data_IF_674781924988
#
_entry.id   IF_674781924988
#
_cell.length_a   1.000
_cell.length_b   1.000
_cell.length_c   1.000
_cell.angle_alpha   90.00
_cell.angle_beta   90.00
_cell.angle_gamma   90.00
#
_symmetry.space_group_name_H-M   'P 1'
#
loop_
_entity.id
_entity.type
_entity.pdbx_description
1 polymer ?
#
# COMPACT_ATOMS: atom_id res chain seq x y z
N UNK A 1 -16.97 -1.61 27.26
CA UNK A 1 -16.50 -2.06 25.63
C UNK A 1 -14.74 -2.37 25.40
N UNK A 2 -14.80 -3.13 24.58
CA UNK A 2 -13.14 -3.28 24.22
C UNK A 2 -12.35 -2.32 23.33
N UNK A 3 -10.91 -1.80 23.56
CA UNK A 3 -10.42 -0.84 23.35
C UNK A 3 -10.15 -0.91 21.73
N UNK A 4 -10.27 -0.05 20.96
CA UNK A 4 -9.88 -0.71 19.74
C UNK A 4 -8.78 0.26 19.54
N UNK A 5 -8.60 1.27 19.84
CA UNK A 5 -7.07 2.13 19.42
C UNK A 5 -6.40 2.22 20.67
N UNK A 6 -5.29 1.77 20.54
CA UNK A 6 -4.51 2.56 21.91
C UNK A 6 -3.09 3.53 21.26
N UNK A 7 -3.00 4.93 21.88
CA UNK A 7 -2.14 5.89 21.02
C UNK A 7 -1.21 6.15 22.48
N UNK A 8 0.20 6.50 22.26
CA UNK A 8 0.98 7.42 23.26
C UNK A 8 1.60 8.46 22.60
N UNK A 9 1.59 9.98 23.47
CA UNK A 9 1.82 11.06 23.39
C UNK A 9 2.82 11.04 24.09
N UNK A 10 3.74 12.20 23.44
CA UNK A 10 4.87 12.91 24.39
C UNK A 10 4.50 13.93 24.44
N UNK A 11 4.84 14.91 25.04
CA UNK A 11 4.23 16.51 25.03
C UNK A 11 3.06 16.85 24.26
N UNK A 12 1.93 16.05 24.23
CA UNK A 12 1.02 16.19 23.74
C UNK A 12 1.00 16.05 22.08
N UNK A 13 2.37 15.59 21.43
CA UNK A 13 2.50 15.05 20.18
C UNK A 13 2.83 13.28 20.08
N UNK A 14 1.44 12.92 19.20
CA UNK A 14 2.07 11.48 18.94
C UNK A 14 2.95 11.01 18.63
N UNK A 15 3.74 10.34 19.51
CA UNK A 15 5.25 9.74 19.36
C UNK A 15 4.93 8.71 19.74
N UNK A 16 6.09 7.52 19.34
CA UNK A 16 6.06 6.17 19.59
C UNK A 16 5.23 5.30 18.68
N UNK A 17 4.06 4.31 19.23
CA UNK A 17 3.48 3.15 18.60
C UNK A 17 2.23 3.79 19.11
N UNK A 18 1.54 3.20 17.99
CA UNK A 18 -0.35 3.28 17.48
C UNK A 18 -0.65 1.50 17.34
N UNK A 19 -1.93 0.91 17.94
CA UNK A 19 -1.86 0.20 18.30
C UNK A 19 -3.32 0.33 18.20
N UNK A 20 -4.65 -1.04 16.80
CA UNK A 20 -5.34 -1.02 16.26
C UNK A 20 -6.16 -2.02 16.64
N UNK A 21 -7.18 -2.16 17.15
CA UNK A 21 -7.31 -4.13 17.41
C UNK A 21 -9.24 -4.16 16.92
N UNK A 22 -9.06 -5.25 16.33
CA UNK A 22 -11.07 -5.79 15.75
C UNK A 22 -11.98 -5.76 16.69
N UNK A 23 -13.10 -5.52 16.57
CA UNK A 23 -13.95 -6.05 17.58
C UNK A 23 -13.92 -7.59 18.08
N UNK A 24 -13.26 -8.16 17.67
CA UNK A 24 -13.09 -9.57 18.33
C UNK A 24 -12.04 -9.75 19.12
N UNK A 25 -11.24 -8.51 19.46
CA UNK A 25 -10.00 -7.88 20.20
C UNK A 25 -8.75 -8.51 19.44
N UNK A 26 -8.16 -8.77 18.56
CA UNK A 26 -7.32 -9.21 17.79
C UNK A 26 -6.58 -8.35 17.38
N UNK A 27 -5.30 -7.65 17.53
CA UNK A 27 -4.57 -6.91 16.77
C UNK A 27 -4.52 -6.69 15.23
N UNK A 28 -5.03 -5.17 15.18
CA UNK A 28 -5.43 -5.42 13.83
C UNK A 28 -4.35 -4.63 12.83
N UNK A 29 -3.55 -3.75 13.51
CA UNK A 29 -2.74 -2.74 12.89
C UNK A 29 -1.23 -2.05 13.89
N UNK A 30 -0.31 -1.55 13.77
CA UNK A 30 0.94 -1.79 13.98
C UNK A 30 1.09 -0.72 13.47
N UNK A 31 1.32 1.12 14.47
CA UNK A 31 2.56 1.75 13.65
C UNK A 31 3.01 2.63 14.21
N UNK A 32 4.34 3.37 13.73
CA UNK A 32 5.14 4.19 15.12
C UNK A 32 5.31 5.61 14.47
N UNK A 33 4.94 6.42 15.32
CA UNK A 33 5.02 8.01 15.14
C UNK A 33 6.20 8.54 15.76
N UNK A 34 6.59 9.73 14.69
CA UNK A 34 7.50 10.53 15.63
C UNK A 34 6.95 12.11 15.62
N UNK A 35 7.52 12.77 16.26
CA UNK A 35 6.81 13.88 16.18
C UNK A 35 5.36 14.37 15.11
N UNK A 36 4.55 13.08 15.50
CA UNK A 36 3.29 13.31 14.98
C UNK A 36 2.83 12.61 13.15
N UNK A 37 4.28 12.07 13.17
CA UNK A 37 4.10 11.64 11.51
C UNK A 37 4.47 9.67 12.00
N UNK A 38 4.19 9.74 10.57
CA UNK A 38 4.24 8.28 10.76
C UNK A 38 5.73 7.80 10.18
N UNK A 39 6.29 6.70 11.15
CA UNK A 39 7.62 7.19 11.44
C UNK A 39 8.69 5.60 11.78
N UNK A 40 8.86 4.72 11.01
CA UNK A 40 9.32 3.33 11.22
C UNK A 40 8.40 2.15 10.63
N UNK A 41 8.23 1.05 11.12
CA UNK A 41 7.31 -0.04 10.68
C UNK A 41 5.98 0.09 10.89
N UNK A 42 5.48 -0.65 10.15
CA UNK A 42 3.78 -0.52 9.63
C UNK A 42 3.27 -1.29 9.45
N UNK A 43 2.35 -2.51 10.10
CA UNK A 43 1.63 -3.63 10.12
C UNK A 43 0.43 -3.62 10.15
N UNK A 44 0.30 -4.17 9.37
CA UNK A 44 -1.77 -4.62 9.46
C UNK A 44 -1.62 -6.15 9.52
N UNK A 45 -3.26 -6.55 9.79
CA UNK A 45 -3.22 -8.14 10.07
C UNK A 45 -4.85 -8.40 9.33
N UNK A 46 -4.81 -9.49 8.74
CA UNK A 46 -6.51 -9.71 9.13
C UNK A 46 -7.06 -10.32 10.44
N UNK A 47 -8.11 -10.28 10.21
CA UNK A 47 -8.70 -11.39 11.50
C UNK A 47 -8.36 -12.61 12.10
N UNK A 48 -8.21 -13.31 11.12
CA UNK A 48 -7.15 -14.66 10.81
C UNK A 48 -6.02 -15.18 11.50
N UNK A 49 -5.05 -13.37 11.84
CA UNK A 49 -4.01 -13.79 12.36
C UNK A 49 -2.83 -13.38 11.04
N UNK A 50 -3.00 -13.42 9.53
CA UNK A 50 -2.39 -13.43 8.37
C UNK A 50 -1.82 -11.71 8.60
N UNK A 51 -0.64 -11.54 8.13
CA UNK A 51 -0.01 -10.79 7.59
C UNK A 51 -1.42 -10.17 6.35
N UNK A 52 -1.60 -8.73 6.65
CA UNK A 52 -2.18 -8.13 5.17
C UNK A 52 -1.61 -7.24 4.59
N UNK A 53 -0.57 -6.19 5.69
CA UNK A 53 0.13 -5.31 4.76
C UNK A 53 1.46 -5.00 5.89
N UNK A 54 2.72 -4.80 5.17
CA UNK A 54 4.23 -4.73 5.93
C UNK A 54 4.62 -3.31 5.12
N UNK A 55 5.38 -2.73 5.72
CA UNK A 55 6.24 -2.02 5.15
C UNK A 55 6.89 -0.70 6.50
N UNK A 56 7.65 0.27 5.72
CA UNK A 56 7.92 1.07 6.76
C UNK A 56 7.51 2.59 6.12
N UNK A 57 7.49 3.43 7.03
CA UNK A 57 7.77 5.04 6.58
C UNK A 57 8.70 5.53 7.54
N UNK A 58 9.29 6.87 6.72
CA UNK A 58 10.16 7.85 6.87
C UNK A 58 9.48 9.20 7.20
N UNK A 59 9.30 9.91 8.07
CA UNK A 59 8.33 11.42 7.82
C UNK A 59 7.64 10.99 6.94
N UNK A 60 6.46 10.46 7.27
CA UNK A 60 5.26 10.36 6.67
C UNK A 60 5.66 9.96 5.00
N UNK A 61 6.77 9.21 4.46
CA UNK A 61 6.73 8.96 3.21
C UNK A 61 7.08 7.31 3.14
N UNK A 62 6.32 6.66 2.36
CA UNK A 62 6.41 5.47 2.19
C UNK A 62 7.78 5.15 1.70
N UNK A 63 8.76 4.11 2.47
CA UNK A 63 10.13 3.70 2.37
C UNK A 63 10.46 2.42 2.08
N UNK A 64 11.59 2.21 1.29
CA UNK A 64 11.92 0.65 1.44
C UNK A 64 11.03 -0.55 1.05
N UNK A 65 10.87 -1.40 1.52
CA UNK A 65 10.23 -2.76 0.95
C UNK A 65 8.65 -2.65 1.46
N UNK A 66 7.63 -2.91 0.69
CA UNK A 66 6.32 -3.01 0.96
C UNK A 66 5.86 -4.36 0.46
N UNK A 67 4.93 -4.59 1.35
CA UNK A 67 4.08 -6.07 0.72
C UNK A 67 2.98 -5.87 1.29
N UNK A 68 1.78 -6.56 0.73
CA UNK A 68 0.62 -7.00 0.40
C UNK A 68 0.34 -8.11 0.45
N UNK A 69 -0.38 -8.86 1.43
CA UNK A 69 -0.87 -10.56 1.00
C UNK A 69 -2.33 -10.63 1.09
N UNK A 70 -2.74 -11.49 0.93
CA UNK A 70 -3.93 -12.41 0.35
C UNK A 70 -4.16 -12.76 1.98
N UNK A 71 -5.49 -13.04 1.98
CA UNK A 71 -6.21 -14.23 3.61
C UNK A 71 -5.49 -14.97 3.09
N UNK A 72 -5.06 -16.21 2.27
CA UNK A 72 -4.62 -17.54 2.28
C UNK A 72 -3.10 -17.01 2.44
N UNK A 73 -2.02 -15.85 2.52
CA UNK A 73 -1.03 -15.77 2.66
C UNK A 73 -0.18 -15.31 1.78
N UNK A 74 -0.87 -15.75 0.10
CA UNK A 74 -0.28 -15.16 -1.45
C UNK A 74 -0.12 -13.71 -1.09
N UNK A 75 0.97 -13.84 -1.83
CA UNK A 75 1.35 -12.21 -2.62
C UNK A 75 0.48 -11.35 -3.28
N UNK A 76 0.09 -10.75 -2.66
CA UNK A 76 -0.94 -9.64 -3.54
C UNK A 76 0.18 -8.53 -4.23
N UNK A 77 0.75 -8.10 -3.31
CA UNK A 77 1.47 -6.88 -4.09
C UNK A 77 2.90 -6.46 -3.27
N UNK A 78 4.07 -5.92 -3.86
CA UNK A 78 5.20 -5.53 -3.63
C UNK A 78 5.65 -4.21 -4.06
N UNK A 79 6.39 -3.70 -3.40
CA UNK A 79 6.86 -2.19 -3.97
C UNK A 79 7.87 -2.10 -3.45
N UNK A 80 8.88 -1.26 -3.81
CA UNK A 80 10.27 -0.43 -3.28
C UNK A 80 10.29 0.73 -3.33
N UNK A 81 10.13 1.82 -2.59
CA UNK A 81 10.07 3.20 -2.62
C UNK A 81 11.14 4.07 -1.88
N UNK A 82 11.15 4.95 -2.42
CA UNK A 82 12.38 5.80 -1.78
C UNK A 82 11.52 7.24 -1.78
N UNK A 83 11.19 7.03 -0.08
CA UNK A 83 10.60 8.63 0.41
C UNK A 83 9.10 9.00 -0.60
N UNK A 84 8.38 7.85 -0.45
CA UNK A 84 7.37 7.95 -1.19
C UNK A 84 6.92 7.95 -2.66
N UNK A 85 8.74 7.91 -3.44
CA UNK A 85 8.63 7.39 -4.59
C UNK A 85 8.70 5.53 -4.83
N UNK A 86 8.74 5.45 -6.05
CA UNK A 86 8.79 3.87 -6.57
C UNK A 86 7.36 3.52 -7.13
N UNK A 87 7.78 2.39 -7.41
CA UNK A 87 6.34 1.50 -8.33
C UNK A 87 5.68 -0.11 -7.37
N UNK A 88 4.80 0.24 -7.36
CA UNK A 88 3.82 -1.29 -6.69
C UNK A 88 3.60 -1.92 -7.59
N UNK A 89 3.51 -3.45 -7.73
CA UNK A 89 3.32 -4.47 -8.78
C UNK A 89 2.36 -5.41 -7.64
N UNK A 90 1.50 -5.39 -8.34
CA UNK A 90 0.27 -6.32 -7.73
C UNK A 90 -0.09 -7.46 -8.73
N UNK A 91 -0.30 -8.70 -7.87
CA UNK A 91 -0.77 -10.14 -8.07
C UNK A 91 -2.15 -10.03 -8.18
N UNK A 92 -2.65 -11.07 -8.80
CA UNK A 92 -3.45 -11.90 -8.90
C UNK A 92 -3.65 -13.27 -7.47
N UNK A 93 -4.31 -13.44 -7.09
CA UNK A 93 -4.39 -14.77 -6.17
C UNK A 93 -3.60 -16.30 -6.59
N UNK A 94 -3.80 -16.26 -8.15
CA UNK A 94 -3.12 -17.81 -8.97
C UNK A 94 -1.44 -17.35 -9.14
N UNK A 95 -1.11 -15.92 -8.59
CA UNK A 95 0.17 -15.90 -9.07
C UNK A 95 0.80 -14.78 -10.40
N UNK A 96 -0.54 -14.18 -11.42
CA UNK A 96 0.36 -13.27 -12.37
C UNK A 96 0.45 -12.22 -12.30
N UNK A 97 1.00 -11.44 -12.53
CA UNK A 97 1.17 -9.86 -12.26
C UNK A 97 -0.30 -9.26 -13.34
N UNK A 98 -0.83 -8.66 -12.35
CA UNK A 98 -2.15 -7.61 -12.88
C UNK A 98 -2.15 -6.59 -13.05
N UNK A 99 -1.59 -5.90 -12.36
CA UNK A 99 -1.36 -4.21 -12.44
C UNK A 99 -0.07 -3.62 -11.97
N UNK A 100 0.49 -2.27 -12.74
CA UNK A 100 1.61 -1.68 -12.02
C UNK A 100 1.08 -0.67 -11.74
N UNK A 101 1.61 0.19 -10.49
CA UNK A 101 1.28 1.57 -10.11
C UNK A 101 2.46 2.50 -9.76
N UNK A 102 2.73 3.39 -10.54
CA UNK A 102 4.05 4.37 -10.39
C UNK A 102 3.59 5.14 -9.03
N UNK A 103 4.23 5.60 -8.06
CA UNK A 103 4.16 6.56 -7.34
C UNK A 103 5.02 7.71 -7.21
N UNK A 104 4.68 8.92 -6.97
CA UNK A 104 5.58 9.90 -6.23
C UNK A 104 5.44 10.95 -5.56
N UNK A 105 6.13 10.74 -4.46
CA UNK A 105 6.03 11.47 -3.09
C UNK A 105 4.54 10.86 -2.40
N UNK A 106 4.21 9.48 -2.18
CA UNK A 106 3.26 9.25 -1.72
C UNK A 106 1.92 9.18 -2.42
N UNK A 107 1.68 9.52 -4.06
CA UNK A 107 0.63 10.16 -4.77
C UNK A 107 1.00 9.25 -6.07
N UNK A 108 -0.17 8.31 -7.12
CA UNK A 108 0.08 8.08 -7.92
C UNK A 108 0.03 8.99 -8.65
N UNK A 109 0.92 8.84 -9.90
CA UNK A 109 1.79 9.61 -10.75
C UNK A 109 2.33 8.81 -11.76
N UNK A 110 2.31 9.01 -12.85
CA UNK A 110 2.52 8.25 -13.88
C UNK A 110 1.57 7.26 -14.44
N UNK A 111 1.95 6.10 -15.07
CA UNK A 111 1.01 5.04 -16.45
C UNK A 111 0.90 3.85 -15.12
N UNK A 112 -0.76 3.83 -14.92
CA UNK A 112 -1.31 2.72 -14.05
C UNK A 112 -1.40 1.87 -14.99
N UNK A 113 -0.59 0.73 -15.21
CA UNK A 113 -0.91 -0.38 -16.38
C UNK A 113 -2.11 -1.71 -15.63
N UNK A 114 -2.50 -1.86 -16.20
CA UNK A 114 -3.79 -3.26 -15.74
C UNK A 114 -3.42 -4.53 -17.16
N UNK A 115 -3.21 -5.83 -16.43
CA UNK A 115 -2.49 -7.29 -17.61
C UNK A 115 -3.48 -7.92 -17.56
N UNK A 116 -3.62 -8.75 -18.29
CA UNK A 116 -4.84 -9.79 -18.45
C UNK A 116 -3.57 -11.09 -17.90
N UNK A 117 -4.35 -12.21 -17.73
CA UNK A 117 -3.57 -13.89 -17.62
C UNK A 117 -2.38 -14.12 -18.40
N UNK A 118 -2.70 -13.71 -19.78
CA UNK A 118 -1.54 -13.65 -20.91
C UNK A 118 -0.26 -12.43 -20.93
N UNK A 119 -0.59 -11.44 -19.82
CA UNK A 119 1.01 -10.43 -19.76
C UNK A 119 0.43 -9.49 -20.53
N UNK A 120 -0.86 -9.64 -21.60
CA UNK A 120 -1.10 -8.39 -22.38
C UNK A 120 -1.77 -6.86 -21.67
N UNK A 121 -1.31 -5.82 -22.05
CA UNK A 121 -1.80 -4.86 -21.49
C UNK A 121 -3.30 -4.63 -21.81
N UNK A 122 -4.64 -4.49 -21.12
CA UNK A 122 -5.79 -4.29 -20.76
C UNK A 122 -6.32 -2.85 -20.89
N UNK A 123 -5.33 -2.16 -20.05
CA UNK A 123 -5.81 -0.69 -20.04
C UNK A 123 -4.86 0.02 -18.88
N UNK A 124 -5.17 1.44 -19.23
CA UNK A 124 -3.93 2.31 -18.84
C UNK A 124 -4.43 3.57 -18.55
N UNK A 125 -4.36 3.54 -16.74
CA UNK A 125 -4.76 5.10 -16.10
C UNK A 125 -3.65 5.81 -15.69
N UNK A 126 -3.29 7.12 -16.57
CA UNK A 126 -2.76 7.80 -16.66
C UNK A 126 -2.78 8.63 -15.26
N UNK A 127 -2.10 9.24 -14.56
CA UNK A 127 -2.59 9.94 -13.04
C UNK A 127 -1.10 11.33 -13.06
N UNK A 128 -1.39 11.97 -12.68
CA UNK A 128 -0.57 13.09 -12.41
C UNK A 128 -1.28 13.70 -11.17
N UNK A 129 -0.02 13.72 -9.99
CA UNK A 129 -0.11 13.86 -8.94
C UNK A 129 -1.54 13.46 -7.64
N UNK A 130 -1.68 12.00 -8.21
CA UNK A 130 -2.97 11.50 -7.76
C UNK A 130 -4.61 11.68 -8.51
N UNK A 131 -4.54 12.39 -9.09
CA UNK A 131 -5.75 12.23 -9.97
C UNK A 131 -5.35 11.92 -11.29
N UNK A 132 -6.77 11.76 -12.15
CA UNK A 132 -6.63 10.77 -13.38
C UNK A 132 -7.38 12.16 -14.45
N UNK A 133 -5.84 11.83 -15.11
CA UNK A 133 -5.58 13.00 -16.47
C UNK A 133 -5.90 12.31 -17.92
N UNK A 134 -5.53 10.85 -17.81
CA UNK A 134 -6.13 10.17 -19.43
C UNK A 134 -6.38 8.70 -18.24
N UNK A 135 -7.05 7.80 -19.61
CA UNK A 135 -7.86 6.33 -19.29
C UNK A 135 -7.76 6.03 -20.94
N UNK A 136 -6.91 4.91 -21.04
CA UNK A 136 -7.73 4.03 -22.11
C UNK A 136 -7.40 2.45 -21.53
N UNK A 137 -9.00 2.23 -22.74
CA UNK A 137 -9.21 1.02 -22.31
C UNK A 137 -9.42 -0.15 -23.35
N UNK A 138 -8.25 0.52 -24.08
CA UNK A 138 -8.16 -0.53 -25.71
C UNK A 138 -6.87 -0.18 -26.18
N UNK A 139 -5.78 -0.08 -25.17
CA UNK A 139 -4.60 -0.03 -25.59
C UNK A 139 -3.52 -0.63 -26.58
N UNK A 140 -4.45 -1.51 -27.55
CA UNK A 140 -4.05 -1.94 -27.98
C UNK A 140 -4.66 -1.76 -29.86
N UNK A 141 -5.15 -0.74 -29.35
CA UNK A 141 -5.90 0.27 -30.58
C UNK A 141 -4.69 1.75 -30.84
N UNK A 142 -4.01 1.68 -29.98
CA UNK A 142 -3.11 3.16 -29.75
C UNK A 142 -2.13 3.05 -30.86
N UNK A 143 -2.39 3.86 -31.62
CA UNK A 143 -1.42 4.10 -32.85
C UNK A 143 0.03 4.74 -32.22
N UNK A 144 0.93 3.88 -32.54
CA UNK A 144 2.50 4.28 -32.28
C UNK A 144 2.31 5.90 -32.42
#
# INVERSE_FOLDING_TARGET
GQLAEERWYKKGVQDSVCLTYSEAGSLSSKDYYSCGKLNGESKKWYDNGQVFQEGQYVDGMMDGSWFIFYPSGALASKAEYKMGTGKQICYEESGYKCLEVPYVDNLKHGKEIYYNPDGRVTKIVEYERGEVVHENNDPQNVGE
#
